data_IF_088066084200
#
_entry.id   IF_088066084200
#
_cell.length_a   1.000
_cell.length_b   1.000
_cell.length_c   1.000
_cell.angle_alpha   90.00
_cell.angle_beta   90.00
_cell.angle_gamma   90.00
#
_symmetry.space_group_name_H-M   'P 1'
#
loop_
_entity.id
_entity.type
_entity.pdbx_description
1 polymer ?
#
# COMPACT_ATOMS: atom_id res chain seq x y z
N UNK A 1 -21.72 2.76 20.41
CA UNK A 1 -21.90 3.51 19.07
C UNK A 1 -22.08 2.74 17.92
N UNK A 2 -22.47 1.90 17.08
CA UNK A 2 -22.45 0.92 15.88
C UNK A 2 -21.21 1.17 15.06
N UNK A 3 -21.02 0.31 14.62
CA UNK A 3 -20.01 -0.52 14.50
C UNK A 3 -19.63 0.49 12.97
N UNK A 4 -20.73 0.82 12.05
CA UNK A 4 -20.93 1.94 11.28
C UNK A 4 -19.64 3.24 11.44
N UNK A 5 -20.26 3.30 12.24
CA UNK A 5 -20.12 5.09 12.66
C UNK A 5 -18.17 4.75 13.33
N UNK A 6 -17.81 3.83 13.50
CA UNK A 6 -16.23 3.37 13.74
C UNK A 6 -15.30 3.80 12.36
N UNK A 7 -15.83 2.49 11.08
CA UNK A 7 -15.54 2.65 10.14
C UNK A 7 -15.42 4.45 9.53
N UNK A 8 -16.72 5.19 9.18
CA UNK A 8 -16.37 6.06 8.84
C UNK A 8 -15.56 6.99 9.43
N UNK A 9 -15.21 7.20 11.26
CA UNK A 9 -14.38 8.05 11.70
C UNK A 9 -12.90 7.26 11.03
N UNK A 10 -12.97 6.21 10.76
CA UNK A 10 -11.26 5.78 10.37
C UNK A 10 -11.05 6.57 8.62
N UNK A 11 -12.08 6.14 7.80
CA UNK A 11 -12.18 7.53 6.65
C UNK A 11 -11.78 8.70 6.93
N UNK A 12 -12.74 9.44 7.97
CA UNK A 12 -12.33 10.96 8.50
C UNK A 12 -10.90 11.11 8.39
N UNK A 13 -10.29 10.31 9.50
CA UNK A 13 -9.00 10.64 10.30
C UNK A 13 -8.18 10.19 9.00
N UNK A 14 -8.35 9.00 8.14
CA UNK A 14 -7.07 8.95 7.50
C UNK A 14 -6.89 9.70 6.43
N UNK A 15 -8.47 10.15 5.87
CA UNK A 15 -8.75 11.91 4.71
C UNK A 15 -7.52 12.86 5.10
N UNK A 16 -8.13 13.15 6.10
CA UNK A 16 -7.95 14.43 7.19
C UNK A 16 -6.01 14.51 7.26
N UNK A 17 -5.67 13.21 7.85
CA UNK A 17 -4.20 13.00 8.26
C UNK A 17 -3.61 13.07 6.76
N UNK A 18 -4.04 12.45 6.30
CA UNK A 18 -3.45 12.51 4.54
C UNK A 18 -3.05 13.52 3.98
N UNK A 19 -4.20 14.57 3.60
CA UNK A 19 -4.91 15.57 3.26
C UNK A 19 -4.06 16.83 4.05
N UNK A 20 -3.80 16.37 5.30
CA UNK A 20 -3.04 17.66 6.20
C UNK A 20 -1.15 17.29 5.79
N UNK A 21 -0.75 16.35 5.34
CA UNK A 21 0.45 15.51 4.81
C UNK A 21 0.60 16.55 3.71
N UNK A 22 -0.50 16.00 2.51
CA UNK A 22 -0.36 16.89 1.68
C UNK A 22 -0.46 18.36 1.80
N UNK A 23 -1.25 19.04 2.35
CA UNK A 23 -1.65 20.78 2.31
C UNK A 23 -0.54 20.92 2.96
N UNK A 24 0.95 20.14 3.98
CA UNK A 24 2.17 20.36 4.11
C UNK A 24 3.21 20.62 2.87
N UNK A 25 2.64 20.21 1.94
CA UNK A 25 3.24 20.54 0.73
C UNK A 25 4.32 22.20 0.62
N UNK A 26 3.35 22.85 0.80
CA UNK A 26 4.25 24.43 1.10
C UNK A 26 5.02 24.80 1.82
N UNK A 27 5.38 23.62 2.72
CA UNK A 27 6.78 24.68 3.38
C UNK A 27 7.92 22.98 3.45
N UNK A 28 7.57 22.51 2.96
CA UNK A 28 8.77 21.34 2.60
C UNK A 28 9.07 20.64 0.63
N UNK A 29 8.19 21.51 0.12
CA UNK A 29 8.59 21.52 -1.42
C UNK A 29 9.87 21.31 -2.05
N UNK A 30 10.36 22.61 -1.12
CA UNK A 30 11.61 22.93 -2.02
C UNK A 30 12.83 21.65 -2.04
N UNK A 31 12.71 20.48 -0.85
CA UNK A 31 13.24 19.68 -0.21
C UNK A 31 12.85 18.38 -1.20
N UNK A 32 12.02 18.61 -1.75
CA UNK A 32 11.05 17.21 -1.98
C UNK A 32 10.28 17.35 -3.32
N UNK A 33 10.45 18.22 -4.16
CA UNK A 33 10.13 18.93 -5.55
C UNK A 33 11.04 18.16 -6.66
N UNK A 34 10.57 17.07 -7.78
CA UNK A 34 11.31 17.28 -8.31
C UNK A 34 11.61 17.87 -9.76
N UNK A 35 12.82 18.45 -9.66
CA UNK A 35 12.99 19.92 -10.75
C UNK A 35 13.79 19.50 -12.10
N UNK A 36 13.45 18.01 -12.27
CA UNK A 36 13.63 17.24 -13.24
C UNK A 36 13.08 16.59 -14.27
N UNK A 37 12.51 17.94 -15.32
CA UNK A 37 11.37 18.53 -16.09
C UNK A 37 11.72 17.28 -17.31
N UNK A 38 12.75 16.88 -17.86
CA UNK A 38 13.13 16.14 -19.50
C UNK A 38 13.04 15.05 -19.43
N UNK A 39 12.18 14.46 -18.86
CA UNK A 39 11.78 12.68 -18.68
C UNK A 39 11.18 12.71 -19.79
N UNK A 40 10.86 11.49 -20.84
CA UNK A 40 9.90 11.29 -21.65
C UNK A 40 8.58 11.01 -21.00
N UNK A 41 8.75 10.79 -20.06
CA UNK A 41 7.47 10.19 -18.76
C UNK A 41 7.16 11.56 -18.38
N UNK A 42 7.74 12.88 -17.78
CA UNK A 42 7.33 13.65 -17.11
C UNK A 42 6.10 14.41 -18.28
N UNK A 43 4.91 14.14 -17.78
CA UNK A 43 3.41 15.47 -18.24
C UNK A 43 3.46 16.44 -17.40
N UNK A 44 4.33 16.92 -16.27
CA UNK A 44 4.05 17.67 -15.49
C UNK A 44 5.12 18.96 -15.80
N UNK A 45 4.85 19.93 -16.20
CA UNK A 45 5.82 21.34 -16.60
C UNK A 45 6.07 21.99 -14.98
N UNK A 46 5.67 21.17 -14.11
CA UNK A 46 6.44 21.91 -12.91
C UNK A 46 6.50 20.87 -11.58
N UNK A 47 7.46 21.43 -10.80
CA UNK A 47 8.15 20.37 -9.79
C UNK A 47 6.98 19.87 -8.48
N UNK A 48 6.37 18.54 -8.93
CA UNK A 48 5.41 17.68 -8.15
C UNK A 48 6.20 17.17 -6.85
N UNK A 49 6.22 17.57 -5.47
CA UNK A 49 6.83 16.75 -4.62
C UNK A 49 5.95 15.34 -3.86
N UNK A 50 6.72 14.36 -4.00
CA UNK A 50 6.85 13.20 -3.87
C UNK A 50 6.42 12.65 -2.63
N UNK A 51 5.43 13.49 -1.93
CA UNK A 51 5.11 12.71 -0.58
C UNK A 51 3.78 11.96 -0.46
N UNK A 52 3.11 11.54 -1.71
CA UNK A 52 1.52 10.88 -1.59
C UNK A 52 1.57 9.73 -1.19
N UNK A 53 2.59 8.94 -1.05
CA UNK A 53 3.38 7.74 -0.72
C UNK A 53 3.21 7.70 1.16
N UNK A 54 4.01 8.80 1.21
CA UNK A 54 4.03 9.04 2.81
C UNK A 54 2.49 9.65 3.52
N UNK A 55 1.26 9.90 2.52
CA UNK A 55 0.66 10.66 2.79
C UNK A 55 -0.62 9.39 3.61
N UNK A 56 -0.61 8.47 1.97
CA UNK A 56 -1.49 7.26 2.17
C UNK A 56 -1.04 6.52 3.18
N UNK A 57 0.56 5.95 3.11
CA UNK A 57 0.85 5.29 4.45
C UNK A 57 0.38 6.00 6.22
N UNK A 58 0.86 6.94 5.88
CA UNK A 58 0.52 7.55 7.36
C UNK A 58 -1.36 8.15 7.64
N UNK A 59 -1.92 8.33 6.51
CA UNK A 59 -3.27 8.51 6.73
C UNK A 59 -3.84 7.18 7.07
N UNK A 60 -3.45 6.16 6.25
CA UNK A 60 -4.05 4.85 6.36
C UNK A 60 -3.66 4.28 8.06
N UNK A 61 -2.64 4.69 8.22
CA UNK A 61 -2.07 4.24 9.46
C UNK A 61 -2.88 4.74 10.68
N UNK A 62 -3.21 6.13 10.85
CA UNK A 62 -4.03 7.09 11.59
C UNK A 62 -5.29 6.59 11.87
N UNK A 63 -5.95 6.25 10.40
CA UNK A 63 -6.93 5.96 10.78
C UNK A 63 -7.56 4.40 11.41
N UNK A 64 -6.69 3.51 11.12
CA UNK A 64 -6.47 2.25 11.69
C UNK A 64 -6.55 2.65 13.59
N UNK A 65 -5.71 3.09 13.65
CA UNK A 65 -5.42 3.31 15.15
C UNK A 65 -6.17 3.79 16.18
N UNK A 66 -7.88 4.41 15.06
CA UNK A 66 -8.90 4.41 16.01
C UNK A 66 -10.15 3.49 16.16
N UNK A 67 -9.25 2.21 15.30
CA UNK A 67 -10.05 1.09 15.54
C UNK A 67 -9.70 0.61 17.02
N UNK A 68 -8.58 1.22 17.88
CA UNK A 68 -7.93 0.15 18.95
C UNK A 68 -8.97 -0.45 19.42
N UNK A 69 -10.01 -1.80 19.85
CA UNK A 69 -10.40 -2.28 21.06
C UNK A 69 -9.63 -3.47 20.95
N UNK A 70 -9.36 -3.93 22.29
CA UNK A 70 -9.00 -4.79 22.57
C UNK A 70 -9.33 -6.36 22.11
N UNK A 71 -11.00 -6.10 21.83
CA UNK A 71 -11.65 -7.71 22.00
C UNK A 71 -11.35 -8.28 20.76
N UNK A 72 -10.72 -7.68 19.21
CA UNK A 72 -10.57 -8.42 18.07
C UNK A 72 -8.68 -8.75 17.64
N UNK A 73 -8.42 -9.73 18.39
CA UNK A 73 -7.14 -9.72 18.56
C UNK A 73 -6.70 -10.30 16.56
N UNK A 74 -7.48 -10.83 16.13
CA UNK A 74 -6.74 -11.08 14.29
C UNK A 74 -7.02 -9.54 13.73
N UNK A 75 -7.86 -8.49 14.56
CA UNK A 75 -7.72 -7.04 13.99
C UNK A 75 -6.47 -6.54 14.56
N UNK A 76 -6.22 -6.17 15.30
CA UNK A 76 -4.85 -6.33 16.30
C UNK A 76 -3.72 -6.63 15.61
N UNK A 77 -3.84 -8.17 15.31
CA UNK A 77 -1.96 -8.40 14.86
C UNK A 77 -2.11 -8.28 12.85
N UNK A 78 -3.42 -8.42 12.38
CA UNK A 78 -3.10 -8.45 11.05
C UNK A 78 -2.66 -7.23 10.48
N UNK A 79 -3.02 -5.87 10.72
CA UNK A 79 -2.67 -4.59 10.25
C UNK A 79 -1.16 -4.19 10.44
N UNK A 80 -0.67 -4.18 11.76
CA UNK A 80 0.58 -4.32 11.94
C UNK A 80 1.70 -4.80 11.37
N UNK A 81 1.03 -5.99 11.03
CA UNK A 81 1.89 -7.18 10.08
C UNK A 81 2.10 -6.90 9.07
N UNK A 82 1.01 -6.73 8.29
CA UNK A 82 1.49 -5.65 6.89
C UNK A 82 1.80 -4.44 6.55
N UNK A 83 1.79 -3.58 7.21
CA UNK A 83 2.47 -2.51 7.77
C UNK A 83 4.31 -2.81 7.93
N UNK A 84 4.32 -3.90 8.80
CA UNK A 84 5.92 -4.23 9.04
C UNK A 84 6.51 -4.65 7.80
N UNK A 85 5.55 -5.32 7.01
CA UNK A 85 6.09 -6.13 5.90
C UNK A 85 5.94 -5.44 4.75
N UNK A 86 4.99 -4.42 4.79
CA UNK A 86 5.20 -2.83 3.58
C UNK A 86 6.90 -2.36 3.45
N UNK A 87 7.00 -2.38 5.10
CA UNK A 87 8.59 -1.17 5.45
C UNK A 87 9.51 -1.30 4.42
N UNK A 88 9.72 -2.67 3.73
CA UNK A 88 11.17 -2.68 3.04
C UNK A 88 10.97 -1.88 1.60
N UNK A 89 9.73 -1.89 1.01
CA UNK A 89 9.50 -0.85 -0.59
C UNK A 89 9.14 0.37 -0.04
N UNK A 90 8.25 0.78 1.05
CA UNK A 90 7.94 2.37 1.93
C UNK A 90 9.59 2.85 1.63
N UNK A 91 10.44 2.43 2.71
CA UNK A 91 11.71 3.07 2.73
C UNK A 91 12.48 2.92 1.27
N UNK A 92 12.61 1.74 0.56
CA UNK A 92 12.49 2.21 -0.65
C UNK A 92 12.20 3.25 -1.56
N UNK A 93 11.29 3.35 -1.52
CA UNK A 93 9.98 4.24 -2.57
C UNK A 93 10.83 6.05 -1.80
N UNK A 94 10.23 6.09 -0.49
CA UNK A 94 11.07 7.38 0.52
C UNK A 94 12.37 7.58 -0.09
N UNK A 95 13.52 6.29 0.01
CA UNK A 95 14.90 7.03 -0.17
C UNK A 95 14.90 7.47 -2.12
N UNK A 96 14.17 6.80 -2.70
CA UNK A 96 14.47 6.94 -4.10
C UNK A 96 13.63 8.59 -4.70
N UNK A 97 12.64 9.07 -3.88
CA UNK A 97 11.83 9.96 -3.97
C UNK A 97 12.91 11.26 -3.39
N UNK A 98 13.92 10.86 -2.25
CA UNK A 98 15.04 11.85 -1.63
C UNK A 98 16.31 11.90 -2.62
N UNK A 99 16.67 10.20 -3.07
CA UNK A 99 18.01 10.39 -3.54
C UNK A 99 17.94 10.35 -4.77
N UNK A 100 17.07 10.28 -5.81
CA UNK A 100 17.05 9.91 -6.83
C UNK A 100 17.61 8.85 -7.56
N UNK A 101 18.58 8.13 -6.70
CA UNK A 101 19.60 7.41 -7.52
C UNK A 101 19.02 5.72 -7.16
N UNK A 102 18.22 5.93 -7.21
CA UNK A 102 17.45 3.88 -6.96
C UNK A 102 17.20 3.78 -8.19
N UNK A 103 17.74 2.92 -8.81
CA UNK A 103 17.25 2.40 -9.82
C UNK A 103 15.91 1.59 -9.69
N UNK A 104 14.86 0.98 -10.92
CA UNK A 104 14.27 0.55 -10.72
C UNK A 104 14.03 -0.83 -10.19
N UNK A 105 15.13 -1.55 -10.33
CA UNK A 105 16.06 -2.92 -9.93
C UNK A 105 15.89 -3.13 -7.92
N UNK A 106 16.39 -2.22 -7.93
CA UNK A 106 16.39 -1.46 -6.71
C UNK A 106 15.05 -1.65 -5.80
N UNK A 107 13.83 -0.74 -6.72
CA UNK A 107 12.67 -1.00 -5.32
C UNK A 107 11.98 -2.25 -5.86
N UNK A 108 12.30 -3.04 -6.97
CA UNK A 108 11.98 -4.61 -7.14
C UNK A 108 12.23 -5.66 -6.16
N UNK A 109 13.84 -5.20 -5.77
CA UNK A 109 14.44 -6.20 -4.82
C UNK A 109 13.34 -5.72 -3.61
N UNK A 110 13.15 -4.54 -3.33
CA UNK A 110 12.60 -4.40 -2.04
C UNK A 110 10.82 -4.39 -2.24
N UNK A 111 10.53 -4.40 -3.01
CA UNK A 111 9.13 -5.26 -3.22
C UNK A 111 8.91 -6.63 -3.14
N UNK A 112 10.06 -7.50 -3.35
CA UNK A 112 10.61 -9.17 -3.31
C UNK A 112 10.55 -9.17 -1.66
N UNK A 113 11.34 -8.43 -1.18
CA UNK A 113 11.68 -8.81 0.55
C UNK A 113 10.31 -8.67 0.91
N UNK A 114 9.66 -7.08 0.81
CA UNK A 114 8.67 -7.30 1.65
C UNK A 114 7.53 -8.44 0.91
N UNK A 115 7.02 -8.47 -0.12
CA UNK A 115 6.38 -10.05 -0.14
C UNK A 115 6.60 -11.21 0.68
N UNK A 116 8.03 -11.58 0.56
CA UNK A 116 8.69 -12.47 1.76
C UNK A 116 8.33 -12.41 2.82
N UNK A 117 8.50 -10.83 3.62
CA UNK A 117 8.31 -10.72 4.74
C UNK A 117 6.59 -11.05 5.12
N UNK A 118 5.89 -10.47 4.45
CA UNK A 118 4.42 -10.83 4.33
C UNK A 118 3.86 -12.35 4.08
N UNK A 119 5.05 -13.00 3.49
CA UNK A 119 4.37 -14.73 3.59
C UNK A 119 4.90 -15.32 4.75
N UNK A 120 6.06 -14.51 5.21
CA UNK A 120 6.18 -15.71 6.59
C UNK A 120 5.05 -14.51 7.80
N UNK A 121 5.33 -13.80 7.99
CA UNK A 121 3.60 -13.32 8.94
C UNK A 121 2.64 -13.31 8.92
N UNK A 122 1.80 -13.41 7.61
CA UNK A 122 0.81 -13.59 7.09
C UNK A 122 0.18 -14.96 6.30
N UNK A 123 1.35 -15.65 6.00
CA UNK A 123 1.02 -16.78 5.05
C UNK A 123 1.38 -16.57 3.49
N UNK A 124 1.82 -17.52 3.20
CA UNK A 124 1.22 -17.41 1.15
C UNK A 124 -0.12 -17.61 0.69
N UNK A 125 0.32 -17.34 -0.47
CA UNK A 125 -0.69 -17.62 -1.59
C UNK A 125 -0.48 -18.99 -1.81
N UNK A 126 -2.06 -19.68 -1.32
CA UNK A 126 -2.08 -21.28 -0.85
C UNK A 126 -3.00 -21.81 -2.01
N UNK A 127 -4.17 -21.18 -2.38
CA UNK A 127 -5.36 -21.22 -2.82
C UNK A 127 -5.72 -20.39 -4.21
N UNK A 128 -5.67 -20.98 -5.51
CA UNK A 128 -5.97 -20.28 -6.75
C UNK A 128 -7.29 -20.69 -7.32
N UNK A 129 -7.77 -21.84 -6.58
CA UNK A 129 -9.16 -22.32 -7.48
C UNK A 129 -9.03 -23.18 -8.27
N UNK A 130 -7.77 -23.61 -8.23
CA UNK A 130 -7.51 -24.62 -9.67
C UNK A 130 -6.65 -25.90 -8.60
N UNK A 131 -7.58 -27.48 -8.47
CA UNK A 131 -6.57 -28.25 -7.58
C UNK A 131 -5.30 -28.89 -7.98
N UNK A 132 -4.66 -28.95 -9.00
CA UNK A 132 -3.48 -29.00 -9.40
C UNK A 132 -2.41 -27.71 -9.24
N UNK A 133 -2.93 -26.73 -9.04
CA UNK A 133 -2.14 -25.59 -8.85
C UNK A 133 -2.17 -25.49 -6.97
N UNK A 134 -3.28 -25.59 -6.51
CA UNK A 134 -3.48 -25.55 -4.82
C UNK A 134 -2.57 -26.23 -4.46
N UNK A 135 -2.36 -27.88 -5.40
CA UNK A 135 -1.40 -29.19 -4.82
C UNK A 135 -0.16 -28.33 -4.63
N UNK A 136 0.28 -27.74 -5.91
CA UNK A 136 1.86 -27.36 -5.91
C UNK A 136 2.01 -26.13 -5.26
N UNK A 137 1.35 -25.02 -5.01
CA UNK A 137 1.63 -23.68 -3.97
C UNK A 137 1.39 -24.80 -2.49
N UNK A 138 1.07 -25.86 -2.39
CA UNK A 138 1.27 -26.56 -0.80
C UNK A 138 2.62 -26.84 -0.18
N UNK A 139 3.79 -26.84 -1.46
CA UNK A 139 4.98 -26.58 -0.96
C UNK A 139 5.58 -25.19 -0.53
N UNK A 140 5.63 -25.47 0.03
CA UNK A 140 6.48 -24.10 0.77
C UNK A 140 7.42 -22.70 0.31
N UNK A 141 8.50 -23.55 -0.45
CA UNK A 141 9.44 -23.13 -1.37
C UNK A 141 8.68 -22.44 -2.76
N UNK A 142 7.85 -23.26 -3.26
CA UNK A 142 6.74 -22.47 -4.51
C UNK A 142 5.62 -21.68 -3.94
N UNK A 143 5.31 -22.00 -2.69
CA UNK A 143 4.39 -20.50 -2.06
C UNK A 143 5.06 -19.36 -2.52
N UNK A 144 5.79 -19.91 -1.72
CA UNK A 144 7.27 -18.36 -1.15
C UNK A 144 7.32 -17.65 -2.49
N UNK A 145 8.11 -18.10 -3.67
CA UNK A 145 8.11 -17.70 -4.75
C UNK A 145 6.91 -16.98 -5.59
N UNK A 146 6.08 -17.86 -5.55
CA UNK A 146 4.85 -17.54 -6.27
C UNK A 146 4.35 -15.88 -5.51
N UNK A 147 4.06 -15.72 -4.14
CA UNK A 147 3.78 -14.90 -3.53
C UNK A 147 4.89 -13.67 -3.76
N UNK A 148 5.80 -14.03 -3.92
CA UNK A 148 7.18 -13.06 -4.61
C UNK A 148 7.04 -12.32 -6.01
N UNK A 149 6.63 -13.33 -6.46
CA UNK A 149 5.91 -12.82 -7.90
C UNK A 149 4.92 -12.14 -8.21
N UNK A 150 3.97 -12.82 -7.61
CA UNK A 150 2.69 -12.39 -7.57
C UNK A 150 2.90 -11.00 -6.80
N UNK A 151 2.76 -10.47 -5.24
CA UNK A 151 2.89 -9.28 -4.70
C UNK A 151 3.96 -8.17 -5.39
N UNK A 152 5.04 -8.68 -5.69
CA UNK A 152 6.33 -7.99 -5.88
C UNK A 152 6.25 -7.60 -7.13
N UNK A 153 5.93 -8.06 -8.39
CA UNK A 153 5.43 -8.48 -9.68
C UNK A 153 4.33 -6.70 -9.86
N UNK A 154 2.91 -6.85 -8.77
CA UNK A 154 1.90 -6.35 -8.67
C UNK A 154 2.28 -4.90 -8.42
N UNK A 155 3.46 -4.50 -7.49
CA UNK A 155 4.06 -3.65 -6.80
C UNK A 155 4.90 -2.58 -7.51
N UNK A 156 5.76 -3.33 -8.56
CA UNK A 156 6.56 -3.09 -9.23
C UNK A 156 5.79 -2.45 -11.00
N UNK A 157 4.13 -2.90 -10.92
CA UNK A 157 3.63 -2.76 -12.07
C UNK A 157 2.98 -1.08 -11.52
N UNK A 158 2.58 -0.98 -10.66
CA UNK A 158 1.89 0.25 -9.81
C UNK A 158 2.80 1.51 -9.81
N UNK A 159 4.59 0.63 -9.84
CA UNK A 159 5.25 1.94 -9.82
C UNK A 159 5.80 1.91 -11.27
N UNK A 160 5.30 1.26 -12.16
CA UNK A 160 5.55 1.86 -13.28
C UNK A 160 4.54 2.93 -14.21
N UNK A 161 2.67 2.61 -13.74
CA UNK A 161 1.94 3.51 -14.03
C UNK A 161 2.40 4.59 -13.43
N UNK A 162 2.63 5.28 -12.51
CA UNK A 162 2.88 6.17 -11.33
C UNK A 162 4.02 6.86 -12.24
N UNK A 163 4.11 6.95 -13.42
CA UNK A 163 4.71 7.91 -14.53
C UNK A 163 3.76 8.97 -14.76
N UNK A 164 2.78 8.91 -14.71
CA UNK A 164 1.60 9.58 -15.55
C UNK A 164 0.69 10.37 -14.50
N UNK A 165 0.87 11.55 -14.34
CA UNK A 165 -0.42 12.85 -13.33
C UNK A 165 -1.68 11.97 -12.86
N UNK A 166 -1.53 11.30 -11.54
CA UNK A 166 -3.00 11.08 -10.90
C UNK A 166 -3.51 9.51 -11.27
N UNK A 167 -2.88 8.66 -12.16
CA UNK A 167 -3.03 7.74 -12.56
C UNK A 167 -3.59 6.22 -11.64
N UNK A 168 -1.73 6.11 -11.09
CA UNK A 168 -1.60 5.15 -10.11
C UNK A 168 -2.47 5.95 -9.02
N UNK A 169 -3.11 7.05 -8.26
CA UNK A 169 -3.90 7.43 -7.53
C UNK A 169 -4.92 6.52 -7.82
N UNK A 170 -5.68 7.01 -8.68
CA UNK A 170 -7.08 6.88 -9.60
C UNK A 170 -7.24 5.07 -9.22
N UNK A 171 -5.88 4.51 -9.89
CA UNK A 171 -5.94 2.98 -9.90
C UNK A 171 -6.02 2.37 -8.60
N UNK A 172 -5.31 3.13 -7.52
CA UNK A 172 -5.05 2.26 -6.35
C UNK A 172 -6.10 2.48 -5.39
N UNK A 173 -7.11 3.94 -5.74
CA UNK A 173 -8.44 3.53 -5.19
C UNK A 173 -9.72 2.91 -5.37
N UNK A 174 -9.62 2.17 -7.21
CA UNK A 174 -10.51 1.76 -7.20
C UNK A 174 -9.77 0.46 -6.88
N UNK A 175 -8.87 0.45 -6.63
CA UNK A 175 -8.62 -1.31 -6.57
C UNK A 175 -8.80 -1.60 -4.99
N UNK A 176 -8.64 -0.11 -3.67
CA UNK A 176 -9.09 -0.21 -2.74
C UNK A 176 -10.59 -0.36 -2.50
N UNK A 177 -11.42 0.35 -3.19
CA UNK A 177 -12.89 0.04 -2.84
C UNK A 177 -13.37 -1.39 -3.66
N UNK A 178 -12.73 -2.09 -4.63
CA UNK A 178 -13.34 -3.01 -4.84
C UNK A 178 -12.87 -4.13 -3.93
N UNK A 179 -11.75 -3.92 -3.47
CA UNK A 179 -11.16 -4.71 -2.28
C UNK A 179 -12.54 -4.61 -0.88
N UNK A 180 -12.62 -3.56 -0.41
CA UNK A 180 -13.41 -3.46 0.53
C UNK A 180 -14.86 -3.78 0.19
N UNK A 181 -15.41 -3.49 -1.07
CA UNK A 181 -16.56 -4.20 -1.08
C UNK A 181 -16.67 -6.21 -1.51
N UNK A 182 -15.69 -5.99 -1.93
CA UNK A 182 -15.55 -7.66 -1.76
C UNK A 182 -15.44 -8.24 -0.10
N UNK A 183 -14.47 -7.54 0.95
CA UNK A 183 -14.41 -8.27 1.95
C UNK A 183 -15.36 -8.09 2.88
N UNK A 184 -16.39 -6.94 2.56
CA UNK A 184 -17.57 -6.90 3.23
C UNK A 184 -18.60 -8.19 3.02
N UNK A 185 -18.83 -8.22 1.45
CA UNK A 185 -19.64 -9.43 1.46
C UNK A 185 -19.29 -10.75 1.44
N UNK A 186 -17.86 -11.07 2.16
CA UNK A 186 -17.45 -11.78 2.89
C UNK A 186 -17.39 -12.17 4.14
N UNK A 187 -17.76 -10.90 4.81
CA UNK A 187 -17.83 -10.48 6.17
C UNK A 187 -15.90 -10.67 6.68
N UNK A 188 -14.96 -10.19 5.92
CA UNK A 188 -13.75 -9.94 6.40
C UNK A 188 -13.92 -8.60 6.50
N UNK A 189 -14.36 -8.31 7.87
CA UNK A 189 -14.15 -6.75 8.75
C UNK A 189 -12.27 -6.32 8.85
N UNK A 190 -11.23 -7.07 8.57
CA UNK A 190 -10.37 -6.82 8.62
C UNK A 190 -9.66 -6.32 7.23
N UNK A 191 -10.15 -7.20 6.19
CA UNK A 191 -9.32 -6.62 5.03
C UNK A 191 -10.31 -5.26 4.94
N UNK A 192 -11.65 -5.60 5.25
CA UNK A 192 -12.91 -3.98 4.80
C UNK A 192 -12.03 -2.75 5.33
N UNK A 193 -11.72 -2.89 6.90
CA UNK A 193 -11.26 -1.42 7.42
C UNK A 193 -9.80 -0.91 6.92
N UNK A 194 -9.00 -1.99 6.55
CA UNK A 194 -7.83 -1.22 5.90
C UNK A 194 -7.47 -1.19 4.13
N UNK A 195 -8.85 -1.20 3.84
CA UNK A 195 -9.00 -1.42 2.24
C UNK A 195 -10.16 0.04 2.30
N UNK A 196 -10.88 0.23 3.15
CA UNK A 196 -11.12 1.70 3.41
C UNK A 196 -10.45 2.71 3.66
N UNK A 197 -9.52 2.78 4.74
CA UNK A 197 -8.83 3.62 4.65
C UNK A 197 -7.52 4.05 4.05
N UNK A 198 -7.31 3.00 3.20
CA UNK A 198 -6.49 3.18 1.87
C UNK A 198 -7.16 4.13 0.70
N UNK A 199 -8.31 3.79 0.77
CA UNK A 199 -9.36 4.17 -0.48
C UNK A 199 -9.78 6.15 0.18
N UNK A 200 -9.25 6.47 1.59
CA UNK A 200 -9.71 7.82 1.76
C UNK A 200 -8.76 8.63 1.63
#
# INVERSE_FOLDING_TARGET
MTETWQYLLICVVAFTVGGLIIASERWHGRYTGDTDLDKPQASHARSTPRIGGLAVFAGTLAGLLVLGKPDNTTLNWFWPALFVAAMPVFVAGILEDITKEIGSGKRLLAAFASAAIAWWLLGGVSRVGFEWFDWVLSFWPISLLFTMIAVGGCTHAMNLIDGMNGLAGMVSCLISISLALVAYQVNDMAIFAIALAMAS
#
